data_IF_639076293519
#
_entry.id   IF_639076293519
#
_cell.length_a   1.000
_cell.length_b   1.000
_cell.length_c   1.000
_cell.angle_alpha   90.00
_cell.angle_beta   90.00
_cell.angle_gamma   90.00
#
_symmetry.space_group_name_H-M   'P 1'
#
loop_
_entity.id
_entity.type
_entity.pdbx_description
1 polymer ?
#
# COMPACT_ATOMS: atom_id res chain seq x y z
N UNK A 1 -23.29 29.00 -5.49
CA UNK A 1 -23.43 27.26 -4.51
C UNK A 1 -22.29 26.96 -4.26
N UNK A 2 -21.93 27.00 -2.88
CA UNK A 2 -20.80 25.53 -2.42
C UNK A 2 -21.12 24.21 -2.34
N UNK A 3 -20.88 23.26 -2.98
CA UNK A 3 -21.97 22.18 -3.10
C UNK A 3 -20.99 21.55 -1.67
N UNK A 4 -22.06 21.53 -0.82
CA UNK A 4 -21.56 20.71 0.70
C UNK A 4 -21.16 19.72 0.21
N UNK A 5 -20.03 19.20 0.17
CA UNK A 5 -19.84 17.99 0.33
C UNK A 5 -19.33 17.30 2.13
N UNK A 6 -19.99 16.35 2.12
CA UNK A 6 -20.20 15.78 3.07
C UNK A 6 -18.78 15.17 3.61
N UNK A 7 -18.58 15.07 4.80
CA UNK A 7 -16.96 15.67 5.41
C UNK A 7 -16.32 14.25 5.28
N UNK A 8 -16.64 13.14 5.13
CA UNK A 8 -16.08 11.56 4.68
C UNK A 8 -15.55 11.74 3.45
N UNK A 9 -16.51 12.48 2.58
CA UNK A 9 -15.82 12.30 0.92
C UNK A 9 -15.13 13.66 0.56
N UNK A 10 -14.32 14.13 1.80
CA UNK A 10 -13.59 15.45 1.09
C UNK A 10 -11.61 15.48 1.14
N UNK A 11 -11.81 14.14 1.75
CA UNK A 11 -10.11 13.71 1.08
C UNK A 11 -9.93 12.21 1.25
N UNK A 12 -9.32 11.56 0.42
CA UNK A 12 -9.23 10.27 -0.05
C UNK A 12 -8.68 9.55 1.19
N UNK A 13 -7.98 9.87 2.24
CA UNK A 13 -7.62 8.79 3.49
C UNK A 13 -8.92 8.70 4.33
N UNK A 14 -9.87 9.61 4.43
CA UNK A 14 -11.46 9.81 5.19
C UNK A 14 -11.97 8.22 5.21
N UNK A 15 -12.33 7.89 3.68
CA UNK A 15 -13.20 7.43 3.50
C UNK A 15 -12.47 5.41 3.79
N UNK A 16 -11.46 5.44 3.06
CA UNK A 16 -10.39 4.29 2.28
C UNK A 16 -9.85 3.57 4.12
N UNK A 17 -9.53 4.96 4.81
CA UNK A 17 -8.88 4.10 5.98
C UNK A 17 -10.54 3.64 7.10
N UNK A 18 -11.48 4.37 7.11
CA UNK A 18 -12.26 3.58 7.63
C UNK A 18 -12.52 2.27 7.27
N UNK A 19 -12.60 2.24 5.61
CA UNK A 19 -13.34 1.09 5.09
C UNK A 19 -11.88 -0.20 5.58
N UNK A 20 -10.57 0.07 5.56
CA UNK A 20 -9.68 -1.07 5.65
C UNK A 20 -9.98 -1.35 7.40
N UNK A 21 -9.87 -0.57 8.11
CA UNK A 21 -9.93 -0.88 9.17
C UNK A 21 -10.83 -1.36 9.57
N UNK A 22 -12.51 -1.20 9.53
CA UNK A 22 -13.77 -1.79 9.07
C UNK A 22 -13.33 -3.47 8.18
N UNK A 23 -12.90 -3.55 7.46
CA UNK A 23 -12.77 -4.75 6.57
C UNK A 23 -11.93 -5.59 7.45
N UNK A 24 -11.07 -5.00 8.05
CA UNK A 24 -9.42 -5.81 8.80
C UNK A 24 -9.89 -6.87 10.07
N UNK A 25 -10.89 -5.89 10.85
CA UNK A 25 -12.15 -6.46 11.67
C UNK A 25 -12.93 -7.73 10.65
N UNK A 26 -13.71 -7.50 9.60
CA UNK A 26 -14.70 -8.51 9.17
C UNK A 26 -13.47 -9.52 8.63
N UNK A 27 -12.70 -9.57 8.00
CA UNK A 27 -12.15 -10.75 7.07
C UNK A 27 -10.76 -11.65 8.55
N UNK A 28 -10.65 -10.56 9.76
CA UNK A 28 -9.89 -11.61 10.52
C UNK A 28 -11.01 -12.51 11.32
N UNK A 29 -12.12 -11.84 11.45
CA UNK A 29 -13.38 -12.80 12.05
C UNK A 29 -14.12 -13.77 10.94
N UNK A 30 -14.16 -13.43 9.73
CA UNK A 30 -14.32 -14.83 9.15
C UNK A 30 -13.19 -15.66 8.83
N UNK A 31 -12.01 -15.33 9.16
CA UNK A 31 -10.61 -16.20 9.13
C UNK A 31 -10.69 -16.95 10.34
N UNK A 32 -11.22 -16.64 11.35
CA UNK A 32 -11.22 -16.97 12.28
C UNK A 32 -11.86 -18.09 12.55
N UNK A 33 -13.70 -17.51 12.00
CA UNK A 33 -14.68 -18.54 12.00
C UNK A 33 -13.91 -19.53 10.93
N UNK A 34 -13.88 -19.90 10.30
CA UNK A 34 -13.05 -20.85 9.19
C UNK A 34 -12.29 -21.55 10.36
N UNK A 35 -10.90 -21.55 10.83
CA UNK A 35 -9.96 -22.19 11.85
C UNK A 35 -10.79 -22.64 12.66
N UNK A 36 -12.14 -22.14 13.01
CA UNK A 36 -12.94 -22.91 14.13
C UNK A 36 -13.75 -23.92 13.76
N UNK A 37 -13.58 -23.97 12.09
CA UNK A 37 -14.60 -25.12 11.10
C UNK A 37 -16.31 -24.50 11.23
N UNK A 38 -16.50 -23.36 12.15
CA UNK A 38 -17.53 -22.32 11.24
C UNK A 38 -17.70 -21.38 10.18
N UNK A 39 -16.97 -21.69 9.41
CA UNK A 39 -16.64 -20.78 8.41
C UNK A 39 -17.93 -20.94 7.59
N UNK A 40 -18.31 -19.34 7.06
CA UNK A 40 -19.63 -19.42 6.43
C UNK A 40 -18.86 -19.56 4.51
N UNK A 41 -17.56 -19.86 4.28
CA UNK A 41 -18.18 -20.15 2.46
C UNK A 41 -17.91 -21.69 2.55
N UNK A 42 -18.49 -21.75 1.31
CA UNK A 42 -19.06 -22.82 0.85
C UNK A 42 -18.02 -23.72 0.26
N UNK A 43 -18.41 -24.89 0.50
CA UNK A 43 -18.05 -26.65 -0.54
C UNK A 43 -17.14 -26.30 -1.91
N UNK A 44 -16.46 -25.73 -2.45
CA UNK A 44 -15.63 -25.54 -3.46
C UNK A 44 -15.22 -24.29 -3.77
N UNK A 45 -14.86 -22.84 -2.58
CA UNK A 45 -14.57 -21.97 -2.60
C UNK A 45 -13.10 -22.22 -2.54
N UNK A 46 -12.26 -20.61 -2.89
CA UNK A 46 -10.83 -20.83 -2.29
C UNK A 46 -10.39 -21.12 -1.46
N UNK A 47 -9.60 -21.85 -1.19
CA UNK A 47 -9.03 -22.22 0.30
C UNK A 47 -9.18 -21.45 1.46
N UNK A 48 -9.09 -21.80 2.12
CA UNK A 48 -9.12 -21.04 3.85
C UNK A 48 -8.37 -19.95 4.10
N UNK A 49 -7.24 -20.36 4.21
CA UNK A 49 -5.61 -19.45 4.13
C UNK A 49 -5.23 -18.71 3.13
N UNK A 50 -5.81 -18.65 1.78
CA UNK A 50 -5.36 -18.12 0.48
C UNK A 50 -6.61 -17.09 0.58
N UNK A 51 -7.51 -17.41 1.00
CA UNK A 51 -8.62 -15.86 0.85
C UNK A 51 -8.20 -15.30 1.53
N UNK A 52 -7.63 -15.36 3.10
CA UNK A 52 -7.50 -14.65 4.24
C UNK A 52 -6.32 -13.83 3.97
N UNK A 53 -5.24 -14.11 3.17
CA UNK A 53 -3.88 -13.37 2.68
C UNK A 53 -4.06 -12.63 1.40
N UNK A 54 -5.41 -13.44 0.47
CA UNK A 54 -5.68 -12.19 -0.31
C UNK A 54 -6.34 -11.10 0.80
N UNK A 55 -7.20 -11.43 1.10
CA UNK A 55 -7.89 -10.19 2.04
C UNK A 55 -6.95 -9.52 3.04
N UNK A 56 -6.25 -9.95 3.50
CA UNK A 56 -5.34 -8.69 4.16
C UNK A 56 -4.28 -7.74 3.11
N UNK A 57 -4.06 -8.83 1.85
CA UNK A 57 -3.28 -8.37 0.64
C UNK A 57 -4.31 -6.95 0.00
N UNK A 58 -5.04 -7.66 -0.47
CA UNK A 58 -6.10 -7.01 -1.97
C UNK A 58 -7.19 -6.26 -1.41
N UNK A 59 -7.44 -6.43 0.20
CA UNK A 59 -8.84 -5.93 0.65
C UNK A 59 -8.46 -5.10 2.31
N UNK A 60 -7.06 -5.10 2.84
CA UNK A 60 -6.84 -4.34 3.53
C UNK A 60 -5.64 -3.64 3.41
N UNK A 61 -4.30 -4.10 3.01
CA UNK A 61 -3.17 -3.48 2.79
C UNK A 61 -3.21 -2.37 0.70
N UNK A 62 -3.90 -2.82 0.08
CA UNK A 62 -4.32 -1.69 -1.08
C UNK A 62 -5.04 -0.73 -0.69
N UNK A 63 -5.98 -1.54 0.30
CA UNK A 63 -7.03 -0.20 0.53
C UNK A 63 -6.26 0.85 1.59
N UNK A 64 -5.42 0.56 1.79
CA UNK A 64 -4.55 1.77 2.64
C UNK A 64 -3.79 2.52 1.95
N UNK A 65 -2.70 1.66 0.65
CA UNK A 65 -2.28 2.03 0.15
C UNK A 65 -3.06 2.98 -0.75
N UNK A 66 -3.79 2.85 -1.28
CA UNK A 66 -5.24 3.81 -1.79
C UNK A 66 -5.50 5.13 -1.01
N UNK A 67 -6.13 4.94 -0.04
CA UNK A 67 -6.00 6.24 0.97
C UNK A 67 -4.71 7.15 0.94
N UNK A 68 -3.53 6.68 1.06
CA UNK A 68 -2.38 7.06 0.97
C UNK A 68 -1.99 7.79 -0.21
N UNK A 69 -2.20 7.50 -1.32
CA UNK A 69 -2.01 7.61 -2.94
C UNK A 69 -3.13 8.17 -3.27
N UNK A 70 -4.25 9.02 -2.86
CA UNK A 70 -5.17 9.88 -3.07
C UNK A 70 -4.67 11.14 -2.40
N UNK A 71 -4.08 11.07 -1.10
CA UNK A 71 -3.33 12.12 -0.18
C UNK A 71 -2.10 12.61 -0.80
N UNK A 72 -1.29 11.67 -1.18
CA UNK A 72 0.17 12.15 -1.42
C UNK A 72 0.16 12.66 -2.76
N UNK A 73 -0.47 11.73 -3.61
CA UNK A 73 -0.60 12.67 -5.01
C UNK A 73 -1.07 14.03 -5.17
N UNK A 74 -2.33 14.20 -4.17
CA UNK A 74 -2.43 15.71 -4.17
C UNK A 74 -1.49 16.73 -3.84
N UNK A 75 -0.69 16.22 -3.02
CA UNK A 75 0.39 16.81 -1.98
C UNK A 75 1.79 16.92 -3.22
N UNK A 76 2.42 15.99 -3.78
CA UNK A 76 3.16 15.98 -4.86
C UNK A 76 2.54 17.15 -6.45
N UNK A 77 1.33 16.99 -6.64
CA UNK A 77 1.12 17.54 -7.63
C UNK A 77 0.21 19.01 -7.87
N UNK A 78 -0.02 19.12 -6.51
CA UNK A 78 -0.83 20.12 -6.48
C UNK A 78 -2.53 20.37 -6.86
N UNK A 79 -2.43 19.11 -7.82
CA UNK A 79 -3.86 18.82 -8.19
C UNK A 79 -4.87 18.36 -7.69
N UNK A 80 -6.27 18.25 -7.78
CA UNK A 80 -7.70 17.86 -6.77
C UNK A 80 -7.09 16.25 -7.53
N UNK A 81 -7.29 15.60 -6.24
CA UNK A 81 -7.79 14.29 -6.25
C UNK A 81 -9.09 13.98 -6.40
N UNK A 82 -10.04 13.06 -6.33
CA UNK A 82 -11.13 12.87 -6.68
C UNK A 82 -11.65 13.09 -5.03
N UNK A 83 -13.03 14.05 -5.02
CA UNK A 83 -13.83 14.39 -4.02
C UNK A 83 -15.19 14.10 -4.17
N UNK A 84 -15.71 13.92 -3.01
CA UNK A 84 -17.35 13.73 -3.05
C UNK A 84 -17.88 12.42 -3.74
N UNK A 85 -18.55 12.80 -4.60
CA UNK A 85 -19.36 12.25 -5.48
C UNK A 85 -18.26 11.63 -6.28
N UNK A 86 -17.35 11.50 -7.00
CA UNK A 86 -16.46 10.35 -7.35
C UNK A 86 -15.61 9.85 -6.37
N UNK A 87 -15.45 10.15 -5.20
CA UNK A 87 -14.94 9.49 -4.32
C UNK A 87 -15.56 8.64 -3.98
N UNK A 88 -17.00 8.67 -3.30
CA UNK A 88 -18.28 8.07 -3.60
C UNK A 88 -18.81 6.59 -4.28
N UNK A 89 -18.27 6.86 -5.22
CA UNK A 89 -18.05 5.89 -6.44
C UNK A 89 -17.24 4.99 -6.34
N UNK A 90 -15.69 5.54 -6.13
CA UNK A 90 -14.56 4.72 -5.92
C UNK A 90 -14.67 4.19 -4.96
N UNK A 91 -15.38 4.61 -3.65
CA UNK A 91 -15.42 3.78 -2.03
C UNK A 91 -16.79 2.39 -2.50
N UNK A 92 -17.48 2.97 -3.65
CA UNK A 92 -19.03 2.31 -3.87
C UNK A 92 -18.36 0.44 -4.34
N UNK A 93 -17.52 0.98 -5.45
CA UNK A 93 -16.77 0.16 -6.64
C UNK A 93 -15.91 -1.22 -6.03
N UNK A 94 -15.20 -0.24 -4.55
CA UNK A 94 -14.74 -1.06 -3.40
C UNK A 94 -15.15 -1.92 -3.05
N UNK A 95 -16.69 -1.94 -2.01
CA UNK A 95 -17.08 -2.43 -1.79
C UNK A 95 -18.11 -3.53 -2.42
N UNK A 96 -18.13 -3.21 -3.75
CA UNK A 96 -18.32 -4.11 -4.90
C UNK A 96 -17.83 -5.14 -5.09
N UNK A 97 -16.14 -4.63 -5.06
CA UNK A 97 -15.47 -5.87 -5.57
C UNK A 97 -14.99 -6.87 -4.06
N UNK A 98 -15.10 -6.86 -2.84
CA UNK A 98 -14.88 -7.30 -1.96
C UNK A 98 -16.26 -8.23 -1.64
N UNK A 99 -17.70 -7.81 -1.66
CA UNK A 99 -18.60 -8.37 -1.62
C UNK A 99 -19.12 -9.30 -2.58
N UNK A 100 -18.57 -8.58 -3.75
CA UNK A 100 -19.07 -9.27 -5.42
C UNK A 100 -18.74 -11.24 -5.28
N UNK A 101 -16.93 -11.49 -4.84
CA UNK A 101 -17.23 -12.56 -4.92
C UNK A 101 -17.61 -13.78 -4.36
N UNK A 102 -18.46 -13.30 -2.96
CA UNK A 102 -19.81 -13.80 -1.99
C UNK A 102 -21.09 -13.96 -3.19
N UNK A 103 -21.34 -13.35 -3.76
CA UNK A 103 -22.14 -13.84 -4.58
C UNK A 103 -22.19 -14.61 -5.99
N UNK A 104 -21.21 -14.38 -6.37
CA UNK A 104 -20.72 -14.81 -8.24
C UNK A 104 -19.40 -14.39 -8.47
N UNK A 105 -18.84 -15.80 -8.57
CA UNK A 105 -17.84 -15.64 -9.06
C UNK A 105 -17.21 -14.96 -10.43
N UNK A 106 -18.31 -14.31 -11.00
CA UNK A 106 -18.02 -13.38 -11.82
C UNK A 106 -17.85 -12.08 -11.68
N UNK A 107 -18.26 -11.92 -10.32
CA UNK A 107 -18.28 -10.36 -9.65
C UNK A 107 -16.45 -9.97 -9.24
N UNK A 108 -16.01 -10.83 -9.18
CA UNK A 108 -14.51 -10.87 -9.34
C UNK A 108 -13.91 -10.09 -10.51
N UNK A 109 -14.13 -9.70 -11.38
CA UNK A 109 -13.89 -8.36 -12.40
C UNK A 109 -13.83 -7.08 -11.48
N UNK A 110 -14.88 -7.08 -10.76
CA UNK A 110 -14.61 -5.31 -10.16
C UNK A 110 -13.76 -5.30 -9.41
N UNK A 111 -13.53 -6.66 -8.83
CA UNK A 111 -12.38 -6.51 -7.57
C UNK A 111 -10.93 -6.15 -8.11
N UNK A 112 -10.75 -6.71 -9.28
CA UNK A 112 -9.20 -6.59 -10.19
C UNK A 112 -9.97 -5.58 -10.81
N UNK A 113 -10.71 -4.63 -11.38
CA UNK A 113 -10.33 -3.86 -11.79
C UNK A 113 -10.50 -2.23 -10.69
N UNK A 114 -10.40 -2.29 -9.54
CA UNK A 114 -10.23 -1.22 -8.47
C UNK A 114 -9.14 -0.58 -8.90
N UNK A 115 -7.66 -1.43 -8.38
CA UNK A 115 -6.34 -1.13 -8.55
C UNK A 115 -5.97 -0.12 -10.03
N UNK A 116 -6.44 -1.12 -11.09
CA UNK A 116 -5.87 0.12 -12.08
C UNK A 116 -7.26 1.06 -12.38
N UNK A 117 -7.72 1.04 -12.06
CA UNK A 117 -8.48 2.39 -12.19
C UNK A 117 -8.17 2.99 -10.91
N UNK A 118 -7.59 3.11 -9.82
CA UNK A 118 -6.68 3.97 -9.26
C UNK A 118 -5.40 4.16 -9.32
N UNK A 119 -4.50 3.24 -10.24
CA UNK A 119 -3.32 3.51 -11.16
C UNK A 119 -3.78 4.40 -12.01
N UNK A 120 -4.76 4.30 -12.74
CA UNK A 120 -5.04 5.42 -13.99
C UNK A 120 -5.48 6.57 -13.54
N UNK A 121 -5.98 6.59 -12.62
CA UNK A 121 -6.47 8.19 -12.00
C UNK A 121 -5.33 8.71 -11.58
N UNK A 122 -4.42 8.51 -10.61
CA UNK A 122 -3.22 8.89 -10.28
C UNK A 122 -2.42 8.98 -10.82
N UNK A 123 -1.96 8.16 -12.14
CA UNK A 123 -1.13 8.36 -13.18
C UNK A 123 -1.12 9.32 -13.45
N UNK A 124 -2.93 9.62 -14.12
CA UNK A 124 -2.83 10.71 -15.09
C UNK A 124 -2.46 12.37 -14.77
N UNK A 125 -3.17 12.25 -13.15
CA UNK A 125 -2.15 13.15 -12.25
C UNK A 125 -0.69 14.21 -12.37
N UNK A 126 -0.07 12.75 -11.86
CA UNK A 126 1.66 12.23 -11.73
C UNK A 126 1.87 13.15 -13.32
N UNK A 127 1.36 12.19 -14.45
CA UNK A 127 1.86 12.63 -15.54
C UNK A 127 1.39 14.02 -16.12
N UNK A 128 0.52 14.87 -15.99
CA UNK A 128 -0.07 16.03 -16.25
C UNK A 128 0.91 17.19 -15.39
N UNK A 129 1.77 16.65 -14.29
CA UNK A 129 2.81 17.50 -13.78
C UNK A 129 4.41 17.27 -13.94
N UNK A 130 4.62 16.80 -14.83
CA UNK A 130 5.82 15.71 -15.05
C UNK A 130 6.26 15.16 -13.93
N UNK A 131 5.46 14.92 -13.18
CA UNK A 131 6.25 14.58 -11.66
C UNK A 131 6.84 12.92 -11.96
N UNK A 132 7.37 12.33 -13.07
CA UNK A 132 8.01 11.16 -13.15
C UNK A 132 8.57 9.95 -12.14
N UNK A 133 9.57 11.09 -11.12
CA UNK A 133 10.06 9.83 -9.97
C UNK A 133 8.71 9.29 -9.04
N UNK A 134 7.45 9.85 -9.19
CA UNK A 134 6.54 9.29 -8.70
C UNK A 134 5.54 8.18 -9.15
N UNK A 135 6.19 8.01 -10.78
CA UNK A 135 5.06 6.83 -11.29
C UNK A 135 5.30 5.83 -11.16
N UNK A 136 6.32 5.47 -10.15
CA UNK A 136 6.25 3.86 -9.61
C UNK A 136 5.28 3.28 -8.32
N UNK A 137 4.30 4.55 -8.12
CA UNK A 137 2.86 4.37 -7.32
C UNK A 137 2.06 3.94 -8.21
N UNK A 138 1.49 4.30 -9.12
CA UNK A 138 0.52 3.40 -10.01
C UNK A 138 1.29 2.69 -11.04
N UNK A 139 2.21 2.79 -11.19
CA UNK A 139 2.75 0.88 -12.21
C UNK A 139 2.69 0.28 -11.00
N UNK A 140 2.96 0.35 -9.53
CA UNK A 140 3.27 -1.27 -8.52
C UNK A 140 1.33 -1.08 -8.42
N UNK A 141 0.95 -0.57 -8.52
CA UNK A 141 -0.94 -0.45 -8.30
C UNK A 141 -1.34 -1.61 -9.27
N UNK A 142 -1.32 -1.17 -10.95
CA UNK A 142 -1.22 -1.80 -11.55
C UNK A 142 -0.83 -3.14 -11.95
N UNK A 143 0.04 -3.09 -11.40
CA UNK A 143 1.13 -4.62 -11.32
C UNK A 143 0.28 -5.65 -10.05
N UNK A 144 -0.22 -4.59 -8.77
CA UNK A 144 -0.95 -5.37 -8.24
C UNK A 144 -2.16 -5.66 -8.91
N UNK A 145 -2.78 -5.28 -9.25
CA UNK A 145 -4.04 -5.42 -10.33
C UNK A 145 -3.80 -6.53 -11.21
N UNK A 146 -3.40 -6.69 -11.59
CA UNK A 146 -2.59 -7.80 -12.61
C UNK A 146 -2.62 -9.24 -11.55
N UNK A 147 -1.70 -9.40 -10.29
CA UNK A 147 -1.73 -10.19 -9.59
C UNK A 147 -2.76 -10.58 -8.99
N UNK A 148 -3.47 -9.78 -8.61
CA UNK A 148 -5.10 -10.14 -8.48
C UNK A 148 -5.86 -11.17 -9.54
N UNK A 149 -5.65 -10.72 -10.39
CA UNK A 149 -6.07 -10.96 -11.64
C UNK A 149 -5.96 -12.98 -11.61
N UNK A 150 -4.53 -12.77 -11.83
CA UNK A 150 -3.82 -14.00 -11.87
C UNK A 150 -3.89 -15.02 -11.08
N UNK A 151 -4.69 -14.67 -9.16
CA UNK A 151 -4.83 -15.07 -8.28
C UNK A 151 -5.43 -15.82 -8.09
N UNK A 152 -7.12 -15.06 -8.73
CA UNK A 152 -7.98 -15.51 -8.81
C UNK A 152 -8.54 -16.58 -10.41
N UNK A 153 -7.59 -16.38 -11.49
CA UNK A 153 -7.65 -17.42 -12.54
C UNK A 153 -6.79 -18.06 -12.38
N UNK A 154 -5.95 -18.81 -10.87
CA UNK A 154 -5.17 -19.52 -10.21
C UNK A 154 -6.04 -20.53 -9.21
N UNK A 155 -6.99 -20.01 -8.24
CA UNK A 155 -7.05 -20.22 -7.37
C UNK A 155 -8.58 -20.69 -7.92
N UNK A 156 -9.07 -20.20 -8.63
CA UNK A 156 -10.51 -21.08 -9.43
C UNK A 156 -9.87 -22.20 -10.77
N UNK A 157 -8.86 -22.63 -10.48
CA UNK A 157 -8.19 -23.79 -11.10
C UNK A 157 -8.38 -23.30 -12.94
N UNK A 158 -7.95 -21.91 -13.41
CA UNK A 158 -8.48 -21.73 -14.64
C UNK A 158 -6.59 -22.20 -15.10
N UNK A 159 -5.61 -22.04 -13.99
CA UNK A 159 -4.15 -21.99 -14.42
C UNK A 159 -3.17 -23.07 -13.67
N UNK A 160 -2.53 -23.92 -14.33
CA UNK A 160 -1.77 -24.79 -13.46
C UNK A 160 -0.60 -23.74 -12.82
N UNK A 161 -0.78 -22.23 -12.37
CA UNK A 161 0.14 -21.64 -11.51
C UNK A 161 -0.11 -22.00 -10.00
N UNK A 162 0.69 -22.35 -8.72
CA UNK A 162 0.07 -22.00 -7.54
C UNK A 162 -0.06 -20.82 -7.57
N UNK A 163 -1.36 -20.89 -6.67
CA UNK A 163 -1.93 -19.42 -6.25
C UNK A 163 -1.31 -18.81 -5.55
N UNK A 164 -1.04 -19.40 -4.42
CA UNK A 164 0.31 -18.72 -3.30
C UNK A 164 1.55 -18.07 -3.99
N UNK A 165 1.72 -18.09 -5.49
CA UNK A 165 3.23 -17.43 -6.09
C UNK A 165 1.98 -15.73 -6.43
N UNK A 166 1.38 -15.64 -6.45
CA UNK A 166 0.39 -14.02 -7.13
C UNK A 166 0.45 -13.27 -5.71
N UNK A 167 0.08 -14.36 -4.95
CA UNK A 167 -0.23 -13.72 -3.41
C UNK A 167 1.32 -13.43 -2.51
N UNK A 168 2.08 -14.23 -2.62
CA UNK A 168 3.78 -13.93 -2.01
C UNK A 168 4.38 -12.37 -3.05
N UNK A 169 3.83 -12.68 -4.32
CA UNK A 169 4.45 -11.20 -5.26
C UNK A 169 3.86 -10.14 -5.09
N UNK A 170 2.89 -10.02 -4.47
CA UNK A 170 2.09 -9.15 -4.37
C UNK A 170 2.01 -8.35 -2.90
N UNK A 171 2.25 -9.13 -1.82
CA UNK A 171 2.92 -8.77 -0.70
C UNK A 171 4.48 -8.07 -0.73
N UNK A 172 5.46 -8.44 -1.59
CA UNK A 172 6.65 -7.71 -2.01
C UNK A 172 6.06 -6.50 -2.73
N UNK A 173 5.52 -6.11 -3.48
CA UNK A 173 5.22 -5.11 -3.78
C UNK A 173 4.21 -4.25 -2.87
N UNK A 174 3.66 -4.69 -1.72
CA UNK A 174 3.43 -3.42 -0.42
C UNK A 174 4.61 -3.37 0.10
N UNK A 175 5.33 -4.27 0.18
CA UNK A 175 6.34 -4.23 1.40
C UNK A 175 7.52 -3.09 0.16
N UNK A 176 7.60 -3.15 -0.70
CA UNK A 176 8.38 -2.03 -1.83
C UNK A 176 7.53 -0.94 -2.08
N UNK A 177 6.85 -0.61 -2.00
CA UNK A 177 5.80 0.26 -1.66
C UNK A 177 6.17 0.98 -0.27
N UNK A 178 6.60 0.15 0.70
CA UNK A 178 6.77 0.83 2.16
C UNK A 178 8.10 1.14 2.28
N UNK A 179 9.57 0.39 1.10
CA UNK A 179 10.27 0.94 1.11
C UNK A 179 11.03 2.25 0.85
N UNK A 180 10.04 2.44 -0.72
CA UNK A 180 10.10 3.38 -1.59
C UNK A 180 9.43 4.89 -0.77
N UNK A 181 8.71 4.30 0.12
CA UNK A 181 7.85 5.53 0.89
C UNK A 181 8.59 5.94 2.14
N UNK A 182 8.75 4.73 2.84
CA UNK A 182 9.49 5.06 4.32
C UNK A 182 10.63 5.67 4.12
N UNK A 183 11.79 5.35 3.32
CA UNK A 183 12.94 5.87 3.14
C UNK A 183 13.09 7.24 2.46
N UNK A 184 11.53 7.72 2.28
CA UNK A 184 11.92 8.98 2.09
C UNK A 184 11.43 10.40 3.23
N UNK A 185 10.13 9.43 3.69
CA UNK A 185 9.27 9.88 4.83
C UNK A 185 9.67 10.15 6.50
N UNK A 186 10.07 8.93 6.41
CA UNK A 186 10.85 8.77 7.91
C UNK A 186 12.14 9.50 7.97
N UNK A 187 13.18 9.98 7.48
CA UNK A 187 14.25 10.45 7.29
C UNK A 187 14.35 12.20 7.15
N UNK A 188 12.88 12.68 6.74
CA UNK A 188 12.54 13.80 6.23
C UNK A 188 12.04 14.17 7.79
N UNK A 189 10.88 13.43 8.30
CA UNK A 189 10.15 13.74 9.88
C UNK A 189 11.22 13.88 10.88
N UNK A 190 12.47 13.12 11.14
CA UNK A 190 13.11 13.21 11.48
C UNK A 190 14.47 14.22 11.86
N UNK A 191 14.80 14.63 10.61
CA UNK A 191 15.14 15.72 10.44
C UNK A 191 15.01 16.86 10.59
N UNK A 192 13.42 17.42 10.34
CA UNK A 192 12.60 18.62 10.73
C UNK A 192 12.23 18.52 12.13
N UNK A 193 12.03 17.71 12.81
CA UNK A 193 11.97 17.71 13.91
C UNK A 193 13.08 17.82 14.87
N UNK A 194 14.50 17.44 14.71
CA UNK A 194 15.40 17.75 15.30
C UNK A 194 16.87 18.90 14.10
N UNK A 195 16.22 20.06 14.54
CA UNK A 195 17.70 20.93 13.81
C UNK A 195 18.83 20.62 14.47
N UNK A 196 19.93 20.29 13.39
CA UNK A 196 21.23 19.79 13.36
C UNK A 196 21.27 18.27 13.22
N UNK A 197 20.40 17.59 13.39
CA UNK A 197 20.93 16.29 13.05
C UNK A 197 21.68 16.17 11.76
N UNK A 198 22.96 14.87 12.07
CA UNK A 198 23.42 14.47 11.16
C UNK A 198 22.63 13.15 10.58
N UNK A 199 22.54 13.09 9.87
CA UNK A 199 21.91 11.69 9.14
C UNK A 199 22.66 11.22 7.77
N UNK A 200 22.64 9.96 7.89
CA UNK A 200 22.88 9.63 7.20
C UNK A 200 22.48 9.24 5.28
N UNK A 201 22.42 10.53 4.59
CA UNK A 201 21.67 10.25 3.28
C UNK A 201 22.52 10.20 2.22
N UNK A 202 22.82 9.01 1.76
CA UNK A 202 23.66 8.75 0.52
C UNK A 202 22.49 8.28 -0.61
N UNK A 203 22.20 9.46 -1.65
CA UNK A 203 21.18 9.01 -2.77
C UNK A 203 21.23 7.54 -3.67
N UNK A 204 23.01 7.95 -3.96
CA UNK A 204 23.26 6.31 -4.46
C UNK A 204 23.18 5.16 -3.76
N UNK A 205 23.33 5.07 -2.52
CA UNK A 205 22.99 3.93 -1.59
C UNK A 205 21.47 3.69 -1.81
N UNK A 206 20.77 4.76 -1.40
CA UNK A 206 19.22 4.39 -1.03
C UNK A 206 18.82 3.70 -2.43
N UNK A 207 19.13 4.29 -3.61
CA UNK A 207 18.74 3.37 -4.71
C UNK A 207 19.28 2.09 -4.79
N UNK A 208 20.54 1.94 -4.49
CA UNK A 208 21.18 0.13 -4.48
C UNK A 208 19.73 -0.49 -3.42
N UNK A 209 19.92 -0.13 -2.36
CA UNK A 209 19.51 -0.39 -1.58
C UNK A 209 17.46 -1.05 -1.94
N UNK A 210 17.27 -0.44 -2.98
CA UNK A 210 15.95 -0.10 -3.12
C UNK A 210 15.98 -1.35 -4.57
N UNK A 211 16.92 -1.16 -5.73
CA UNK A 211 17.10 -2.17 -6.60
C UNK A 211 17.39 -3.62 -5.95
N UNK A 212 18.58 -3.95 -4.85
CA UNK A 212 18.51 -5.04 -4.59
C UNK A 212 17.21 -5.86 -3.88
N UNK A 213 16.48 -4.36 -2.86
CA UNK A 213 15.06 -4.92 -2.25
C UNK A 213 14.02 -5.64 -4.23
N UNK A 214 14.22 -4.74 -5.30
CA UNK A 214 13.54 -5.01 -6.46
C UNK A 214 13.97 -6.36 -6.71
N UNK A 215 15.25 -6.52 -6.88
CA UNK A 215 16.17 -7.95 -7.59
C UNK A 215 15.74 -9.16 -5.95
N UNK A 216 15.83 -9.17 -4.88
CA UNK A 216 15.67 -9.84 -3.87
C UNK A 216 14.05 -10.70 -4.09
N UNK A 217 13.01 -10.02 -4.58
CA UNK A 217 11.69 -10.29 -4.74
C UNK A 217 11.28 -11.05 -5.92
N UNK A 218 12.27 -10.13 -7.33
CA UNK A 218 12.11 -11.29 -8.37
C UNK A 218 12.75 -12.49 -8.25
N UNK A 219 13.45 -12.98 -7.76
CA UNK A 219 14.66 -13.65 -7.52
C UNK A 219 14.31 -15.07 -6.41
N UNK A 220 13.28 -14.35 -5.38
CA UNK A 220 12.42 -15.43 -4.89
C UNK A 220 10.92 -15.50 -5.43
N UNK A 221 10.48 -14.94 -6.02
CA UNK A 221 9.26 -15.33 -7.37
C UNK A 221 9.40 -16.09 -8.51
N UNK A 222 11.11 -16.00 -8.74
CA UNK A 222 11.19 -16.98 -9.71
C UNK A 222 11.59 -18.33 -9.27
N UNK A 223 13.02 -18.25 -8.12
CA UNK A 223 13.58 -19.52 -7.80
C UNK A 223 14.21 -19.27 -6.44
N UNK A 224 13.02 -19.43 -5.76
CA UNK A 224 12.43 -19.54 -4.20
C UNK A 224 13.85 -20.25 -3.58
N UNK A 225 13.73 -21.38 -3.86
CA UNK A 225 15.06 -22.24 -3.61
C UNK A 225 16.25 -22.31 -3.91
N UNK A 226 16.74 -21.09 -3.27
CA UNK A 226 17.86 -21.21 -4.65
C UNK A 226 19.22 -20.35 -3.47
N UNK A 227 20.24 -21.02 -3.23
CA UNK A 227 21.72 -20.38 -2.66
C UNK A 227 21.79 -18.82 -2.87
N UNK A 228 21.66 -18.31 -4.18
CA UNK A 228 22.01 -17.25 -4.53
C UNK A 228 20.60 -16.45 -4.21
N UNK A 229 19.28 -16.97 -4.20
CA UNK A 229 18.22 -15.82 -3.68
C UNK A 229 18.27 -15.75 -2.34
N UNK A 230 19.13 -16.60 -1.27
CA UNK A 230 19.44 -16.36 -0.15
C UNK A 230 20.27 -15.56 0.32
N UNK A 231 21.64 -15.29 -0.36
CA UNK A 231 22.41 -14.33 -0.24
C UNK A 231 22.10 -12.81 -0.92
N UNK A 232 21.29 -12.79 -1.71
CA UNK A 232 21.04 -11.74 -2.08
C UNK A 232 19.48 -10.92 -0.44
N UNK A 233 18.86 -11.88 -0.65
CA UNK A 233 18.04 -11.22 0.65
C UNK A 233 18.68 -10.64 1.66
N UNK A 234 19.94 -11.91 2.27
CA UNK A 234 20.68 -11.50 3.69
C UNK A 234 21.20 -9.95 2.99
N UNK A 235 21.93 -9.82 1.94
CA UNK A 235 22.44 -8.93 1.35
C UNK A 235 21.76 -7.05 1.42
N UNK A 236 20.18 -7.41 0.75
CA UNK A 236 19.18 -6.68 0.98
C UNK A 236 18.81 -5.86 2.09
N UNK A 237 18.35 -7.20 3.40
CA UNK A 237 18.24 -7.06 5.03
C UNK A 237 19.28 -6.29 5.04
N UNK A 238 20.78 -6.23 5.18
CA UNK A 238 21.84 -5.81 5.67
C UNK A 238 21.93 -4.01 5.01
N UNK A 239 21.91 -3.93 4.12
CA UNK A 239 21.46 -2.76 3.66
C UNK A 239 20.57 -1.90 3.86
N UNK A 240 19.24 -2.17 3.98
CA UNK A 240 18.12 -1.90 4.32
C UNK A 240 18.22 -1.95 5.99
N UNK A 241 19.09 -2.28 6.91
CA UNK A 241 19.38 -2.31 8.36
C UNK A 241 20.47 -0.95 8.42
N UNK A 242 21.48 -1.02 7.51
CA UNK A 242 22.35 -0.05 7.55
C UNK A 242 21.85 1.63 7.15
N UNK A 243 20.81 1.47 6.08
CA UNK A 243 20.03 2.83 5.67
C UNK A 243 19.30 3.19 7.19
N UNK A 244 18.20 2.48 7.44
CA UNK A 244 17.16 2.37 8.90
C UNK A 244 18.29 2.68 9.99
N UNK A 245 19.52 2.13 10.66
CA UNK A 245 20.06 3.03 11.01
C UNK A 245 20.86 4.47 11.15
N UNK A 246 21.29 4.59 10.10
CA UNK A 246 21.61 5.64 8.88
C UNK A 246 20.73 7.01 9.05
N UNK A 247 19.09 6.84 9.19
CA UNK A 247 18.52 7.79 9.71
C UNK A 247 18.28 8.30 11.16
N UNK A 248 18.94 7.68 12.22
CA UNK A 248 19.36 7.73 13.37
C UNK A 248 17.46 8.11 14.10
N UNK A 249 16.35 6.30 14.27
CA UNK A 249 14.95 6.80 14.49
C UNK A 249 14.67 7.13 15.91
N UNK A 250 15.78 6.15 16.38
CA UNK A 250 15.87 6.64 17.90
C UNK A 250 16.00 8.55 18.90
N UNK A 251 16.62 9.05 18.10
CA UNK A 251 16.43 10.17 18.16
C UNK A 251 15.55 11.32 18.74
N UNK A 252 14.37 10.44 17.73
CA UNK A 252 12.97 11.20 18.22
C UNK A 252 12.82 10.82 19.65
N UNK A 253 13.35 9.65 20.33
CA UNK A 253 12.66 9.21 21.71
C UNK A 253 13.02 10.33 22.75
N UNK A 254 13.67 11.60 22.33
CA UNK A 254 14.27 12.45 23.49
C UNK A 254 13.28 13.47 23.52
N UNK A 255 12.14 13.60 21.73
CA UNK A 255 11.39 15.08 22.28
C UNK A 255 10.33 14.66 21.06
N UNK A 256 9.14 14.57 22.48
CA UNK A 256 7.80 13.80 21.59
C UNK A 256 7.27 15.01 20.70
N UNK A 257 6.53 15.17 20.00
CA UNK A 257 6.53 15.51 18.98
C UNK A 257 5.68 16.47 19.15
N UNK A 258 4.29 16.55 20.30
CA UNK A 258 3.10 16.98 21.12
C UNK A 258 3.79 18.53 20.77
N UNK A 259 4.96 19.16 21.85
CA UNK A 259 5.43 19.90 22.32
C UNK A 259 5.70 21.33 21.29
N UNK A 260 6.67 20.98 20.51
CA UNK A 260 7.18 21.91 19.40
C UNK A 260 6.58 22.77 18.10
N UNK A 261 5.59 22.18 17.95
CA UNK A 261 4.23 22.61 17.22
C UNK A 261 3.43 24.08 17.41
N UNK A 262 3.13 23.98 18.63
CA UNK A 262 2.65 25.02 19.19
C UNK A 262 3.47 26.51 19.64
N UNK A 263 4.54 25.84 19.82
CA UNK A 263 5.26 26.68 20.33
C UNK A 263 6.35 28.03 19.41
N UNK A 264 6.03 27.15 18.13
CA UNK A 264 6.84 28.16 16.62
C UNK A 264 5.21 28.32 15.86
N UNK A 265 3.97 28.25 16.06
CA UNK A 265 2.70 29.36 15.66
C UNK A 265 3.05 30.21 16.86
N UNK A 266 2.34 30.00 18.08
CA UNK A 266 2.61 31.40 19.12
C UNK A 266 3.88 32.29 18.99
N UNK A 267 5.38 31.75 18.00
CA UNK A 267 6.01 32.79 18.22
C UNK A 267 6.11 33.35 16.64
N UNK A 268 5.46 33.24 16.10
CA UNK A 268 5.05 33.62 14.78
C UNK A 268 3.65 34.44 14.44
N UNK A 269 2.95 34.73 15.54
CA UNK A 269 2.08 35.44 15.75
C UNK A 269 1.95 36.92 16.04
N UNK A 270 3.19 37.28 16.88
CA UNK A 270 3.99 38.37 17.35
C UNK A 270 4.41 38.83 16.48
N UNK A 271 4.73 38.84 15.57
CA UNK A 271 5.34 39.80 14.51
C UNK A 271 4.52 39.73 13.51
#
# INVERSE_FOLDING_TARGET
>A
MTKKTIPLFALGFRPFYLLAAFWSVVAILEWLMELSGSGIRGIGSIPGIQWHAHEMIFGFATTVVTGFSLTAVRSWTGLETPKGRSLMLLSILWIAGRLGPFFSSYFVIIDILFLPIIAMIIGKLILQRNMVRNLFLPLILSVLGVLNGLFYMSAYGHMSIDSNAPLISSLFLIVMIEIMIGGRVIPSFTANAIVGLKQFRNKSFAALAVALSAASFLLWTLFPVSVITALICILTGILQFILLLGWKPLAARSKPFHGSLLTKKAAKANH
#
